data_IF_155404229875
#
_entry.id   IF_155404229875
#
_cell.length_a   1.000
_cell.length_b   1.000
_cell.length_c   1.000
_cell.angle_alpha   90.00
_cell.angle_beta   90.00
_cell.angle_gamma   90.00
#
_symmetry.space_group_name_H-M   'P 1'
#
loop_
_entity.id
_entity.type
_entity.pdbx_description
1 polymer ?
#
# COMPACT_ATOMS: atom_id res chain seq x y z
N UNK A 1 5.01 14.15 21.34
CA UNK A 1 4.64 14.36 20.07
C UNK A 1 3.10 14.10 19.81
N UNK A 2 2.34 14.45 19.07
CA UNK A 2 0.85 14.30 18.71
C UNK A 2 1.07 14.09 17.74
N UNK A 3 0.43 12.88 17.15
CA UNK A 3 0.31 11.91 15.97
C UNK A 3 -0.83 12.71 15.31
N UNK A 4 -0.08 13.26 14.12
CA UNK A 4 -1.32 13.95 13.22
C UNK A 4 -1.49 13.25 12.67
N UNK A 5 -1.19 12.41 12.09
CA UNK A 5 -1.81 11.14 10.78
C UNK A 5 -3.64 10.77 10.54
N UNK A 6 -3.56 10.37 12.44
CA UNK A 6 -4.89 10.30 12.11
C UNK A 6 -6.21 10.98 12.35
N UNK A 7 -5.50 12.06 12.98
CA UNK A 7 -6.55 12.99 13.46
C UNK A 7 -6.77 14.26 12.71
N UNK A 8 -5.48 14.30 11.30
CA UNK A 8 -5.48 15.58 10.50
C UNK A 8 -5.10 14.97 9.16
N UNK A 9 -4.04 14.45 8.94
CA UNK A 9 -3.56 14.24 7.30
C UNK A 9 -4.28 12.99 6.43
N UNK A 10 -4.63 11.79 7.46
CA UNK A 10 -5.01 10.77 6.66
C UNK A 10 -6.89 11.29 6.44
N UNK A 11 -7.57 11.74 6.87
CA UNK A 11 -8.74 12.69 6.86
C UNK A 11 -8.55 13.79 5.87
N UNK A 12 -7.48 14.38 5.70
CA UNK A 12 -7.47 15.30 4.54
C UNK A 12 -7.07 14.31 2.87
N UNK A 13 -6.19 13.30 3.38
CA UNK A 13 -5.82 12.19 2.30
C UNK A 13 -7.06 12.10 1.52
N UNK A 14 -7.64 11.10 2.32
CA UNK A 14 -9.18 10.43 1.94
C UNK A 14 -9.94 11.57 1.28
N UNK A 15 -10.83 12.19 2.06
CA UNK A 15 -10.98 14.12 1.55
C UNK A 15 -10.55 13.91 0.18
N UNK A 16 -9.49 13.96 -0.08
CA UNK A 16 -8.50 14.72 -1.06
C UNK A 16 -8.65 13.66 -2.67
N UNK A 17 -8.85 12.28 -2.24
CA UNK A 17 -8.52 11.24 -3.01
C UNK A 17 -10.28 11.21 -3.79
N UNK A 18 -10.80 11.10 -2.91
CA UNK A 18 -12.55 10.85 -3.04
C UNK A 18 -13.04 11.94 -4.12
N UNK A 19 -12.23 13.17 -3.68
CA UNK A 19 -12.97 14.77 -4.40
C UNK A 19 -11.94 14.60 -5.89
N UNK A 20 -11.19 13.90 -6.02
CA UNK A 20 -10.15 13.81 -7.54
C UNK A 20 -10.77 12.90 -7.97
N UNK A 21 -11.93 11.79 -7.52
CA UNK A 21 -12.50 10.62 -8.30
C UNK A 21 -13.84 11.47 -9.35
N UNK A 22 -14.29 12.86 -8.68
CA UNK A 22 -15.14 13.57 -9.53
C UNK A 22 -14.62 15.00 -10.02
N UNK A 23 -13.37 15.12 -9.81
CA UNK A 23 -12.84 16.69 -10.72
C UNK A 23 -11.33 16.29 -10.70
N UNK A 24 -11.18 16.96 -11.54
CA UNK A 24 -9.87 17.20 -12.28
C UNK A 24 -8.94 17.71 -11.25
N UNK A 25 -9.03 18.54 -10.76
CA UNK A 25 -8.65 19.75 -9.59
C UNK A 25 -9.35 19.72 -8.37
N UNK A 26 -8.84 19.64 -7.08
CA UNK A 26 -9.68 19.85 -5.65
C UNK A 26 -8.57 21.07 -4.78
N UNK A 27 -9.91 21.72 -4.27
CA UNK A 27 -8.73 23.40 -3.88
C UNK A 27 -8.75 22.81 -1.96
N UNK A 28 -8.14 23.65 -1.45
CA UNK A 28 -8.00 23.64 -0.13
C UNK A 28 -9.25 23.69 0.75
N UNK A 29 -9.67 24.73 -0.45
CA UNK A 29 -11.50 25.01 0.25
C UNK A 29 -12.14 23.87 0.17
N UNK A 30 -12.59 22.78 -0.67
CA UNK A 30 -13.36 21.61 -1.01
C UNK A 30 -13.10 20.66 0.03
N UNK A 31 -11.58 20.95 0.54
CA UNK A 31 -11.27 19.45 1.29
C UNK A 31 -11.91 20.08 3.03
N UNK A 32 -11.49 21.59 2.80
CA UNK A 32 -12.11 21.81 4.46
C UNK A 32 -13.21 21.54 4.54
N UNK A 33 -14.12 21.82 3.36
CA UNK A 33 -15.55 22.21 3.21
C UNK A 33 -16.06 20.40 3.80
N UNK A 34 -15.15 19.51 2.82
CA UNK A 34 -15.75 18.06 3.00
C UNK A 34 -14.95 17.43 4.84
N UNK A 35 -14.31 18.28 5.15
CA UNK A 35 -13.24 17.19 6.53
C UNK A 35 -14.07 18.40 7.58
N UNK A 36 -14.44 18.87 7.17
CA UNK A 36 -14.66 20.22 8.50
C UNK A 36 -13.42 20.64 9.48
N UNK A 37 -12.54 20.68 8.77
CA UNK A 37 -11.15 20.88 9.08
C UNK A 37 -10.54 22.80 8.56
N UNK A 38 -10.43 23.61 9.52
CA UNK A 38 -10.01 24.67 8.66
C UNK A 38 -8.79 24.90 7.94
N UNK A 39 -8.81 25.76 6.99
CA UNK A 39 -7.98 25.47 5.38
C UNK A 39 -6.73 25.63 5.97
N UNK A 40 -5.89 26.28 6.76
CA UNK A 40 -4.65 26.76 7.49
C UNK A 40 -4.31 24.76 8.23
N UNK A 41 -5.30 23.65 8.70
CA UNK A 41 -4.70 22.94 8.98
C UNK A 41 -5.09 22.01 7.59
N UNK A 42 -5.85 21.90 6.63
CA UNK A 42 -6.10 21.18 5.56
C UNK A 42 -4.35 21.76 4.68
N UNK A 43 -4.00 22.80 4.45
CA UNK A 43 -2.78 23.38 3.69
C UNK A 43 -1.20 22.59 4.66
N UNK A 44 -1.30 22.93 5.66
CA UNK A 44 -0.08 21.88 6.30
C UNK A 44 -0.49 20.26 6.59
N UNK A 45 -1.77 20.20 6.49
CA UNK A 45 -1.56 18.47 6.19
C UNK A 45 -1.32 17.71 4.72
N UNK A 46 -1.72 18.77 3.43
CA UNK A 46 -0.89 18.76 2.36
C UNK A 46 0.36 19.02 1.85
N UNK A 47 0.65 19.96 2.78
CA UNK A 47 2.26 20.03 2.73
C UNK A 47 3.32 18.67 2.96
N UNK A 48 2.46 17.97 4.22
CA UNK A 48 3.05 17.60 4.66
C UNK A 48 3.34 16.12 4.12
N UNK A 49 2.11 15.85 3.06
CA UNK A 49 1.70 14.79 2.34
C UNK A 49 2.66 14.94 0.73
N UNK A 50 2.44 16.12 0.28
CA UNK A 50 3.23 16.42 -0.71
C UNK A 50 5.11 15.85 -0.79
N UNK A 51 5.49 15.53 -1.85
CA UNK A 51 5.07 14.97 -2.63
C UNK A 51 5.33 13.35 -3.09
N UNK A 52 5.04 12.86 -1.65
CA UNK A 52 4.92 11.04 -1.52
C UNK A 52 3.37 10.73 -1.66
N UNK A 53 2.66 11.53 -0.98
CA UNK A 53 1.04 11.22 -1.48
C UNK A 53 0.38 11.85 -2.31
N UNK A 54 0.38 13.29 -2.80
CA UNK A 54 -0.38 14.15 -3.70
C UNK A 54 0.83 14.80 -4.08
N UNK A 55 -0.05 15.24 -5.46
CA UNK A 55 1.00 16.60 -5.98
C UNK A 55 0.09 18.08 -5.42
N UNK A 56 0.53 18.49 -4.68
CA UNK A 56 0.36 19.61 -3.94
C UNK A 56 1.37 21.18 -5.07
N UNK A 57 -0.10 22.01 -5.17
CA UNK A 57 0.25 23.87 -6.02
C UNK A 57 -0.19 24.38 -5.12
N UNK A 58 0.56 25.53 -4.66
CA UNK A 58 0.43 27.01 -4.49
C UNK A 58 0.45 28.01 -5.48
N UNK A 59 -0.55 28.28 -5.75
CA UNK A 59 -0.95 29.14 -6.44
C UNK A 59 -0.17 30.89 -6.05
N UNK A 60 0.63 31.13 -7.01
CA UNK A 60 1.75 32.23 -7.27
C UNK A 60 0.75 33.64 -6.68
N UNK A 61 -0.16 33.86 -7.47
CA UNK A 61 -1.02 35.01 -7.42
C UNK A 61 -1.91 35.33 -6.26
N UNK A 62 -1.54 35.86 -5.03
CA UNK A 62 -1.95 36.12 -4.01
C UNK A 62 -2.21 35.17 -2.60
N UNK A 63 -1.19 34.64 -2.50
CA UNK A 63 -0.57 33.69 -1.00
C UNK A 63 -1.85 33.16 -0.35
N UNK A 64 -3.33 33.41 -0.95
CA UNK A 64 -4.84 32.48 -0.45
C UNK A 64 -4.84 31.29 -0.58
N UNK A 65 -4.11 30.74 0.73
CA UNK A 65 -4.30 29.02 0.68
C UNK A 65 -5.78 28.59 -0.06
N UNK A 66 -6.84 29.13 0.40
CA UNK A 66 -8.26 28.54 -0.77
C UNK A 66 -8.30 28.41 -1.89
N UNK A 67 -7.17 28.81 -3.03
CA UNK A 67 -6.97 28.23 -4.08
C UNK A 67 -5.71 27.62 -4.53
N UNK A 68 -4.95 27.51 -3.39
CA UNK A 68 -4.24 26.27 -3.24
C UNK A 68 -4.91 24.93 -3.83
N UNK A 69 -4.67 24.10 -4.40
CA UNK A 69 -4.73 23.01 -5.00
C UNK A 69 -3.90 21.53 -5.40
N UNK A 70 -4.63 20.35 -5.13
CA UNK A 70 -4.04 18.67 -6.06
C UNK A 70 -4.39 18.82 -6.92
N UNK A 71 -3.76 17.87 -8.03
CA UNK A 71 -4.66 17.64 -9.28
C UNK A 71 -4.06 16.18 -9.90
N UNK A 72 -3.51 15.61 -8.23
CA UNK A 72 -3.06 14.53 -8.66
C UNK A 72 -2.67 13.53 -7.38
N UNK A 73 -3.08 12.28 -7.22
CA UNK A 73 -2.98 11.28 -5.67
C UNK A 73 -2.12 10.26 -6.67
N UNK A 74 -0.72 9.74 -5.62
CA UNK A 74 -0.08 8.77 -6.07
C UNK A 74 -0.79 7.60 -5.91
N UNK A 75 -0.02 6.34 -6.31
CA UNK A 75 -1.04 4.89 -6.39
C UNK A 75 -0.99 4.52 -4.46
N UNK A 76 0.58 5.57 -3.94
CA UNK A 76 0.43 4.84 -2.73
C UNK A 76 -0.61 5.45 -1.76
N UNK A 77 -0.90 7.41 -2.21
CA UNK A 77 -1.82 7.66 -1.37
C UNK A 77 -3.53 6.69 -1.17
N UNK A 78 -3.81 6.12 -2.53
CA UNK A 78 -5.25 5.44 -2.86
C UNK A 78 -4.65 4.11 -1.99
N UNK A 79 -3.61 3.47 -1.77
CA UNK A 79 -3.37 1.91 -0.94
C UNK A 79 -3.81 2.49 0.92
N UNK A 80 -3.15 3.67 1.34
CA UNK A 80 -3.20 4.46 2.39
C UNK A 80 -4.73 4.77 2.92
N UNK A 81 -5.79 4.89 2.08
CA UNK A 81 -7.03 5.07 2.00
C UNK A 81 -7.32 3.76 1.95
N UNK A 82 -7.48 2.65 1.34
CA UNK A 82 -7.78 1.92 1.31
C UNK A 82 -8.51 1.61 0.11
N UNK A 83 -8.44 2.54 -1.01
CA UNK A 83 -9.02 2.40 -2.40
C UNK A 83 -8.20 1.42 -3.68
N UNK A 84 -7.25 1.43 -2.94
CA UNK A 84 -6.44 0.37 -4.09
C UNK A 84 -5.71 -0.99 -3.41
N UNK A 85 -6.19 -1.96 -3.74
CA UNK A 85 -6.00 -3.49 -3.52
C UNK A 85 -4.54 -3.37 -3.25
N UNK A 86 -4.11 -3.82 -1.99
CA UNK A 86 -3.08 -4.42 -1.41
C UNK A 86 -2.57 -5.78 -2.24
N UNK A 87 -1.30 -5.87 -2.30
CA UNK A 87 -1.17 -7.46 -2.46
C UNK A 87 -1.97 -8.47 -1.96
N UNK A 88 -2.09 -8.50 -0.82
CA UNK A 88 -3.02 -9.65 -0.08
C UNK A 88 -4.24 -9.06 -0.26
N UNK A 89 -4.86 -8.37 -0.38
CA UNK A 89 -6.39 -8.06 -1.04
C UNK A 89 -6.34 -8.51 -2.16
N UNK A 90 -5.48 -8.29 -2.90
CA UNK A 90 -5.84 -8.62 -4.86
C UNK A 90 -5.74 -9.92 -4.71
N UNK A 91 -5.16 -10.98 -4.06
CA UNK A 91 -4.74 -12.26 -3.76
C UNK A 91 -5.91 -13.03 -3.33
N UNK A 92 -6.84 -12.41 -2.46
CA UNK A 92 -7.89 -12.48 -1.48
C UNK A 92 -9.08 -12.29 -2.49
N UNK A 93 -9.05 -11.15 -2.99
CA UNK A 93 -10.01 -11.26 -4.16
C UNK A 93 -10.34 -12.52 -5.41
N UNK A 94 -8.33 -13.00 -5.93
CA UNK A 94 -8.57 -13.49 -6.97
C UNK A 94 -9.09 -14.93 -6.34
N UNK A 95 -8.11 -15.75 -4.68
CA UNK A 95 -8.97 -16.62 -4.72
C UNK A 95 -10.55 -16.80 -4.09
N UNK A 96 -10.76 -16.35 -3.89
CA UNK A 96 -12.48 -15.80 -3.75
C UNK A 96 -13.22 -15.98 -5.16
N UNK A 97 -12.50 -15.53 -6.35
CA UNK A 97 -13.12 -15.16 -7.40
C UNK A 97 -12.90 -16.62 -8.03
N UNK A 98 -12.09 -17.17 -8.01
CA UNK A 98 -11.60 -18.86 -8.20
C UNK A 98 -12.63 -20.27 -7.48
N UNK A 99 -12.80 -19.50 -6.00
CA UNK A 99 -14.06 -20.46 -5.68
C UNK A 99 -15.20 -19.75 -6.14
N UNK A 100 -16.24 -19.22 -6.13
CA UNK A 100 -16.78 -18.80 -7.56
C UNK A 100 -17.08 -19.26 -8.76
N UNK A 101 -15.88 -19.36 -9.16
CA UNK A 101 -16.11 -20.08 -10.03
C UNK A 101 -16.12 -21.36 -10.32
N UNK A 102 -15.55 -22.00 -9.26
CA UNK A 102 -15.76 -23.44 -9.13
C UNK A 102 -17.24 -24.06 -8.29
N UNK A 103 -17.60 -22.99 -7.69
CA UNK A 103 -19.66 -23.13 -7.71
C UNK A 103 -20.15 -23.44 -8.66
N UNK A 104 -19.49 -22.72 -9.87
CA UNK A 104 -20.41 -22.50 -10.70
C UNK A 104 -20.30 -23.09 -12.23
N UNK A 105 -18.56 -24.04 -11.95
CA UNK A 105 -18.59 -24.96 -13.12
C UNK A 105 -19.49 -26.47 -12.83
N UNK A 106 -19.18 -26.58 -14.41
CA UNK A 106 -20.43 -27.99 -14.11
C UNK A 106 -19.17 -29.34 -14.65
N UNK A 107 -18.29 -28.99 -15.27
CA UNK A 107 -17.10 -29.63 -15.88
C UNK A 107 -16.26 -30.32 -14.07
N UNK A 108 -15.82 -31.47 -14.12
CA UNK A 108 -15.29 -32.09 -12.54
C UNK A 108 -14.00 -31.83 -12.87
N UNK A 109 -13.38 -31.68 -14.22
CA UNK A 109 -12.06 -31.34 -14.14
C UNK A 109 -11.80 -30.31 -13.91
N UNK A 110 -12.54 -28.98 -14.36
CA UNK A 110 -12.45 -27.75 -14.56
C UNK A 110 -12.51 -27.36 -12.72
N UNK A 111 -13.59 -27.84 -12.37
CA UNK A 111 -14.14 -27.60 -11.16
C UNK A 111 -12.99 -27.60 -10.22
N UNK A 112 -12.40 -29.22 -10.05
CA UNK A 112 -10.87 -29.52 -9.27
C UNK A 112 -10.07 -28.63 -9.60
N UNK A 113 -9.43 -28.09 -10.89
CA UNK A 113 -8.26 -27.15 -10.94
C UNK A 113 -8.75 -26.04 -10.55
N UNK A 114 -10.08 -25.12 -10.65
CA UNK A 114 -10.02 -24.01 -9.65
C UNK A 114 -10.11 -24.16 -8.26
N UNK A 115 -10.87 -24.79 -7.98
CA UNK A 115 -10.95 -25.41 -6.00
C UNK A 115 -9.10 -25.25 -5.80
N UNK A 116 -8.52 -26.07 -6.63
CA UNK A 116 -6.97 -26.27 -6.30
C UNK A 116 -6.03 -25.42 -6.33
N UNK A 117 -6.37 -23.96 -7.49
CA UNK A 117 -6.06 -22.92 -7.48
C UNK A 117 -6.50 -21.82 -6.44
N UNK A 118 -7.52 -21.57 -5.94
CA UNK A 118 -8.31 -20.95 -4.78
C UNK A 118 -7.49 -21.22 -3.73
N UNK A 119 -7.44 -22.71 -3.42
CA UNK A 119 -6.55 -22.94 -2.24
C UNK A 119 -5.03 -23.08 -2.24
N UNK A 120 -4.70 -22.67 -3.46
CA UNK A 120 -3.20 -22.38 -3.01
C UNK A 120 -2.64 -21.40 -3.27
N UNK A 121 -3.75 -20.50 -3.46
CA UNK A 121 -3.61 -18.74 -3.35
C UNK A 121 -3.81 -18.21 -1.81
N UNK A 122 -4.64 -18.80 -1.51
CA UNK A 122 -5.46 -18.77 0.20
C UNK A 122 -4.49 -19.44 0.98
N UNK A 123 -3.50 -20.12 0.88
CA UNK A 123 -2.27 -20.80 1.77
C UNK A 123 -1.21 -20.13 1.69
N UNK A 124 -0.96 -19.25 0.61
CA UNK A 124 0.61 -17.97 -0.03
C UNK A 124 -0.18 -17.09 1.41
N UNK A 125 -1.78 -16.16 1.05
CA UNK A 125 -1.70 -15.44 2.22
C UNK A 125 -1.50 -15.49 2.97
N UNK A 126 -1.68 -17.03 3.42
CA UNK A 126 -1.38 -17.09 5.58
C UNK A 126 -0.05 -16.96 5.22
N UNK A 127 0.79 -17.59 4.72
CA UNK A 127 2.76 -17.83 4.86
C UNK A 127 2.79 -16.24 4.66
N UNK A 128 2.23 -15.18 3.68
CA UNK A 128 2.54 -13.77 4.04
C UNK A 128 1.97 -13.17 5.29
N UNK A 129 0.93 -13.70 5.36
CA UNK A 129 0.60 -12.92 6.74
C UNK A 129 1.05 -13.33 8.24
N UNK A 130 1.79 -14.58 8.26
CA UNK A 130 2.45 -14.95 9.00
C UNK A 130 4.25 -14.61 9.24
N UNK A 131 5.14 -14.37 8.12
CA UNK A 131 5.96 -13.97 7.75
C UNK A 131 6.09 -12.24 8.52
N UNK A 132 4.85 -11.24 7.70
CA UNK A 132 4.88 -10.13 7.95
C UNK A 132 4.80 -9.77 9.72
N UNK A 133 3.79 -10.98 10.23
CA UNK A 133 3.81 -10.77 11.91
C UNK A 133 4.82 -10.99 12.84
N UNK A 134 6.07 -12.22 12.09
CA UNK A 134 6.81 -12.56 12.94
C UNK A 134 7.64 -11.84 12.93
N UNK A 135 7.75 -10.61 11.43
CA UNK A 135 8.88 -9.66 11.26
C UNK A 135 8.65 -8.59 12.28
N UNK A 136 7.31 -8.01 12.49
CA UNK A 136 6.74 -7.04 13.45
C UNK A 136 6.94 -7.46 14.71
N UNK A 137 6.78 -8.92 14.79
CA UNK A 137 7.27 -9.02 16.47
C UNK A 137 8.63 -9.30 16.71
N UNK A 138 9.39 -9.81 16.33
CA UNK A 138 10.86 -10.17 15.80
C UNK A 138 11.37 -9.75 15.07
N UNK A 139 12.15 -8.33 15.11
CA UNK A 139 12.79 -7.30 13.85
C UNK A 139 14.35 -8.05 13.63
N UNK A 140 14.79 -8.91 14.77
CA UNK A 140 16.00 -9.53 14.33
C UNK A 140 16.19 -10.78 13.62
N UNK A 141 14.91 -11.46 13.68
CA UNK A 141 14.74 -12.92 12.88
C UNK A 141 15.23 -12.63 11.40
N UNK A 142 14.36 -12.23 10.81
CA UNK A 142 15.12 -12.39 8.78
C UNK A 142 16.35 -11.64 8.54
N UNK A 143 17.44 -11.57 9.31
CA UNK A 143 18.86 -11.17 8.68
C UNK A 143 19.53 -12.66 8.74
N UNK A 144 18.94 -13.51 10.01
CA UNK A 144 19.98 -14.90 10.38
C UNK A 144 19.72 -15.84 9.50
N UNK A 145 18.85 -15.62 8.55
CA UNK A 145 18.64 -16.85 7.70
C UNK A 145 19.15 -16.79 6.39
N UNK A 146 20.12 -16.07 6.18
CA UNK A 146 20.91 -15.92 4.75
C UNK A 146 22.39 -15.91 5.30
N UNK A 147 22.59 -15.92 6.81
CA UNK A 147 24.02 -16.22 6.96
C UNK A 147 24.91 -17.55 6.26
N UNK A 148 25.48 -18.05 5.36
CA UNK A 148 26.41 -19.16 5.03
C UNK A 148 26.66 -19.79 6.54
N UNK A 149 26.35 -21.46 6.58
CA UNK A 149 27.01 -21.46 8.11
C UNK A 149 28.39 -21.58 7.76
N UNK A 150 28.54 -21.46 9.08
CA UNK A 150 30.12 -21.26 9.76
C UNK A 150 30.77 -22.38 9.44
N UNK A 151 31.99 -22.24 8.54
CA UNK A 151 32.69 -23.63 7.68
C UNK A 151 32.44 -24.05 6.34
N UNK A 152 31.93 -23.13 5.55
CA UNK A 152 32.44 -23.36 4.06
C UNK A 152 33.70 -22.79 3.82
N UNK A 153 34.79 -23.55 4.34
CA UNK A 153 36.23 -22.94 3.84
C UNK A 153 36.43 -23.17 2.22
N UNK A 154 36.49 -22.09 1.61
CA UNK A 154 36.93 -22.04 -0.02
C UNK A 154 38.50 -22.58 -0.55
N UNK A 155 38.21 -23.72 -1.31
CA UNK A 155 38.99 -24.34 -1.81
C UNK A 155 40.28 -23.73 -2.18
N UNK A 156 41.32 -23.73 -1.61
CA UNK A 156 42.50 -23.23 -2.12
C UNK A 156 43.05 -23.66 -3.19
N UNK A 157 43.72 -23.21 -4.03
CA UNK A 157 44.04 -23.23 -5.27
C UNK A 157 45.30 -24.02 -5.21
N UNK A 158 45.54 -25.30 -5.53
CA UNK A 158 46.49 -26.49 -5.59
C UNK A 158 47.92 -25.80 -5.83
N UNK A 159 49.09 -26.76 -4.90
CA UNK A 159 50.33 -26.40 -5.38
C UNK A 159 50.66 -27.51 -6.01
N UNK A 160 51.06 -26.78 -7.57
CA UNK A 160 51.50 -27.48 -8.62
C UNK A 160 52.98 -28.42 -7.55
N UNK A 161 53.02 -29.20 -8.26
CA UNK A 161 54.50 -30.36 -8.25
C UNK A 161 55.56 -30.34 -9.00
N UNK A 162 56.34 -30.08 -8.70
CA UNK A 162 57.55 -30.26 -9.65
C UNK A 162 58.10 -31.42 -9.88
#
# INVERSE_FOLDING_TARGET
MKDTWASRDLPVLDATITLLEDSYMVTVSDIAERTGLDQAAVARALEALDPEYVDFRKTTTGGDPRFWYVHKATPLARREVGQWPTPDTLIGNLAHGLSEAAERETDPERKGLLTYSARLLGDTLKDIAVDAATRLLYPGYGLAAQQPPPGAEAPQPGSEPS
#
